data_IF_361659772704
#
_entry.id   IF_361659772704
#
_cell.length_a   1.000
_cell.length_b   1.000
_cell.length_c   1.000
_cell.angle_alpha   90.00
_cell.angle_beta   90.00
_cell.angle_gamma   90.00
#
_symmetry.space_group_name_H-M   'P 1'
#
loop_
_entity.id
_entity.type
_entity.pdbx_description
1 polymer ?
#
# COMPACT_ATOMS: atom_id res chain seq x y z
N UNK A 1 -15.81 28.30 -6.04
CA UNK A 1 -16.52 27.23 -6.60
C UNK A 1 -17.73 27.18 -6.76
N UNK A 2 -18.55 26.33 -5.90
CA UNK A 2 -19.44 26.21 -5.26
C UNK A 2 -20.63 26.87 -5.55
N UNK A 3 -20.29 28.36 -5.19
CA UNK A 3 -21.31 29.71 -4.75
C UNK A 3 -20.92 30.34 -6.35
N UNK A 4 -20.83 29.77 -6.74
CA UNK A 4 -20.79 30.05 -8.67
C UNK A 4 -21.59 29.14 -9.33
N UNK A 5 -21.65 27.48 -9.23
CA UNK A 5 -21.80 26.47 -10.56
C UNK A 5 -22.65 25.74 -9.54
N UNK A 6 -23.20 26.04 -7.94
CA UNK A 6 -24.54 25.64 -7.35
C UNK A 6 -24.53 23.86 -7.45
N UNK A 7 -23.54 23.13 -7.82
CA UNK A 7 -23.48 21.67 -8.30
C UNK A 7 -22.14 21.29 -7.45
N UNK A 8 -22.22 19.76 -7.50
CA UNK A 8 -21.31 19.03 -7.12
C UNK A 8 -20.01 18.53 -8.11
N UNK A 9 -19.27 19.03 -7.73
CA UNK A 9 -18.11 18.80 -8.66
C UNK A 9 -17.04 17.56 -7.74
N UNK A 10 -16.06 17.66 -8.81
CA UNK A 10 -14.81 16.59 -8.72
C UNK A 10 -13.62 17.10 -9.44
N UNK A 11 -12.70 17.14 -8.55
CA UNK A 11 -11.21 17.37 -9.31
C UNK A 11 -10.94 15.33 -9.49
N UNK A 12 -9.79 15.21 -10.68
CA UNK A 12 -9.45 14.08 -11.08
C UNK A 12 -7.92 14.51 -11.30
N UNK A 13 -7.03 14.04 -10.92
CA UNK A 13 -6.06 13.57 -11.55
C UNK A 13 -5.70 13.05 -12.96
N UNK A 14 -5.00 13.11 -14.09
CA UNK A 14 -5.07 12.53 -15.06
C UNK A 14 -3.51 11.04 -14.63
N UNK A 15 -3.80 10.12 -15.17
CA UNK A 15 -2.42 9.84 -14.62
C UNK A 15 -2.29 8.65 -15.96
N UNK A 16 -0.94 8.42 -16.44
CA UNK A 16 -0.27 7.62 -17.22
C UNK A 16 -0.23 6.52 -17.16
N UNK A 17 -0.27 5.89 -18.45
CA UNK A 17 -0.24 4.71 -18.85
C UNK A 17 0.94 4.20 -18.95
N UNK A 18 1.33 3.05 -18.20
CA UNK A 18 3.12 2.62 -18.62
C UNK A 18 2.88 1.43 -19.75
N UNK A 19 1.66 0.73 -19.41
CA UNK A 19 1.33 -0.42 -20.70
C UNK A 19 1.09 0.47 -22.15
N UNK A 20 0.63 1.09 -21.98
CA UNK A 20 0.27 1.69 -23.63
C UNK A 20 0.81 2.95 -23.60
N UNK A 21 1.83 3.30 -23.98
CA UNK A 21 2.59 5.02 -24.24
C UNK A 21 1.82 5.90 -24.89
N UNK A 22 1.67 7.16 -24.00
CA UNK A 22 1.08 8.38 -24.47
C UNK A 22 -0.92 8.00 -24.18
N UNK A 23 -0.97 6.93 -23.88
CA UNK A 23 -2.33 6.56 -22.92
C UNK A 23 -2.54 7.39 -22.21
N UNK A 24 -3.53 8.26 -21.47
CA UNK A 24 -4.17 9.01 -20.38
C UNK A 24 -5.38 8.24 -19.98
N UNK A 25 -5.38 8.10 -18.75
CA UNK A 25 -6.47 7.39 -17.29
C UNK A 25 -7.01 8.25 -16.45
N UNK A 26 -7.97 8.13 -16.35
CA UNK A 26 -8.82 9.04 -15.32
C UNK A 26 -8.13 7.67 -14.38
N UNK A 27 -7.18 9.07 -12.79
CA UNK A 27 -7.39 8.63 -11.65
C UNK A 27 -8.13 8.35 -10.48
N UNK A 28 -8.13 8.93 -9.38
CA UNK A 28 -9.38 8.82 -8.38
C UNK A 28 -9.89 10.33 -8.55
N UNK A 29 -11.11 10.15 -8.22
CA UNK A 29 -11.96 11.48 -7.75
C UNK A 29 -11.53 11.76 -6.49
N UNK A 30 -11.24 13.25 -6.26
CA UNK A 30 -11.88 13.69 -5.10
C UNK A 30 -13.27 14.83 -5.26
N UNK A 31 -13.88 14.42 -4.47
CA UNK A 31 -15.29 15.08 -4.73
C UNK A 31 -15.52 16.30 -3.27
N UNK A 32 -16.22 16.62 -3.37
CA UNK A 32 -16.52 18.03 -2.17
C UNK A 32 -17.92 18.02 -2.90
N UNK A 33 -19.36 17.37 -1.78
CA UNK A 33 -20.26 17.45 -1.89
C UNK A 33 -20.98 18.28 -0.47
N UNK A 34 -22.20 19.29 -1.37
CA UNK A 34 -22.76 20.13 -0.12
C UNK A 34 -23.61 19.33 1.03
N UNK A 35 -23.26 19.30 2.29
CA UNK A 35 -24.03 18.80 2.99
C UNK A 35 -25.28 19.11 3.11
N UNK A 36 -26.68 18.40 2.56
CA UNK A 36 -27.91 18.76 2.42
C UNK A 36 -28.79 19.68 3.58
N UNK A 37 -28.14 18.89 5.01
CA UNK A 37 -28.83 19.58 6.37
C UNK A 37 -28.04 20.28 7.11
N UNK A 38 -26.80 20.96 6.26
CA UNK A 38 -25.70 21.96 6.94
C UNK A 38 -25.25 22.50 6.47
N UNK A 39 -25.90 24.66 6.33
CA UNK A 39 -26.17 25.38 4.86
C UNK A 39 -24.48 25.63 4.52
N UNK A 40 -23.29 25.67 5.04
CA UNK A 40 -22.06 25.71 5.37
C UNK A 40 -21.19 24.22 5.58
N UNK A 41 -21.94 23.60 5.31
CA UNK A 41 -20.84 21.99 5.74
C UNK A 41 -20.43 21.71 4.17
N UNK A 42 -19.54 20.73 4.29
CA UNK A 42 -19.09 20.05 2.89
C UNK A 42 -18.06 18.84 3.11
N UNK A 43 -18.90 17.76 2.78
CA UNK A 43 -18.09 16.57 2.66
C UNK A 43 -16.97 16.52 1.38
N UNK A 44 -15.89 16.24 1.92
CA UNK A 44 -14.75 15.63 1.14
C UNK A 44 -15.01 14.26 1.10
N UNK A 45 -15.15 13.76 0.06
CA UNK A 45 -14.70 12.40 -0.15
C UNK A 45 -14.33 11.88 -1.12
N UNK A 46 -13.06 10.54 -0.98
CA UNK A 46 -12.73 9.69 -2.24
C UNK A 46 -13.96 8.47 -3.03
N UNK A 47 -13.83 9.10 -4.30
CA UNK A 47 -14.78 8.12 -5.21
C UNK A 47 -14.19 7.95 -6.63
N UNK A 48 -14.42 6.36 -6.65
CA UNK A 48 -13.57 5.25 -7.52
C UNK A 48 -15.01 5.29 -8.39
N UNK A 49 -14.32 6.02 -9.45
CA UNK A 49 -15.12 5.75 -10.94
C UNK A 49 -15.43 4.48 -11.32
N UNK A 50 -16.63 3.99 -11.62
CA UNK A 50 -17.00 2.42 -11.81
C UNK A 50 -17.34 2.41 -12.95
N UNK A 51 -16.52 3.25 -14.36
CA UNK A 51 -17.13 2.90 -15.43
C UNK A 51 -16.29 1.86 -16.34
N UNK A 52 -17.17 1.63 -17.09
CA UNK A 52 -16.75 -0.32 -17.50
C UNK A 52 -15.19 -0.56 -18.50
N UNK A 53 -14.59 1.06 -18.98
CA UNK A 53 -13.44 0.81 -19.77
C UNK A 53 -12.43 1.49 -18.76
N UNK A 54 -12.61 1.78 -17.63
CA UNK A 54 -11.22 2.14 -16.79
C UNK A 54 -11.16 1.01 -15.92
N UNK A 55 -12.19 0.12 -15.50
CA UNK A 55 -11.62 -1.23 -15.53
C UNK A 55 -11.15 -2.26 -15.94
N UNK A 56 -10.91 -1.68 -17.48
CA UNK A 56 -10.41 -2.63 -18.65
C UNK A 56 -8.87 -1.73 -18.53
N UNK A 57 -9.00 -0.80 -18.16
CA UNK A 57 -7.72 0.05 -18.47
C UNK A 57 -6.76 -0.31 -17.01
N UNK A 58 -7.47 -0.33 -16.06
CA UNK A 58 -6.79 -0.86 -14.55
C UNK A 58 -6.08 -2.24 -14.36
N UNK A 59 -6.86 -3.23 -15.06
CA UNK A 59 -7.12 -4.52 -14.95
C UNK A 59 -5.74 -4.63 -16.03
N UNK A 60 -5.63 -4.05 -17.23
CA UNK A 60 -4.67 -4.42 -18.15
C UNK A 60 -3.42 -3.84 -17.23
N UNK A 61 -2.86 -3.03 -16.42
CA UNK A 61 -2.13 -2.15 -16.22
C UNK A 61 -1.61 -3.25 -14.56
N UNK A 62 -2.81 -3.45 -14.02
CA UNK A 62 -2.39 -4.23 -12.65
C UNK A 62 -1.45 -5.93 -13.21
N UNK A 63 -2.53 -6.48 -14.69
CA UNK A 63 -1.57 -7.79 -14.95
C UNK A 63 -0.36 -7.90 -15.24
N UNK A 64 0.00 -6.74 -16.05
CA UNK A 64 1.33 -6.45 -16.55
C UNK A 64 2.22 -5.73 -15.93
N UNK A 65 2.12 -4.87 -14.51
CA UNK A 65 2.49 -5.12 -13.43
C UNK A 65 2.69 -6.52 -12.32
N UNK A 66 2.05 -7.10 -12.36
CA UNK A 66 2.13 -8.31 -11.88
C UNK A 66 2.63 -9.19 -12.46
N UNK A 67 2.53 -9.58 -14.17
CA UNK A 67 4.14 -10.35 -15.09
C UNK A 67 5.00 -9.59 -14.44
N UNK A 68 5.17 -8.38 -14.66
CA UNK A 68 7.19 -7.76 -14.46
C UNK A 68 7.53 -8.32 -13.18
N UNK A 69 6.62 -8.44 -11.88
CA UNK A 69 7.10 -8.68 -10.70
C UNK A 69 7.59 -10.02 -10.68
N UNK A 70 6.52 -10.89 -11.07
CA UNK A 70 6.82 -12.39 -11.06
C UNK A 70 8.26 -12.72 -12.11
N UNK A 71 8.44 -11.96 -13.12
CA UNK A 71 9.74 -12.15 -13.99
C UNK A 71 10.70 -11.79 -13.58
N UNK A 72 10.60 -10.73 -13.01
CA UNK A 72 11.87 -9.96 -11.98
C UNK A 72 12.26 -10.85 -10.72
N UNK A 73 11.21 -11.41 -10.10
CA UNK A 73 11.16 -12.06 -8.68
C UNK A 73 12.02 -13.58 -9.61
N UNK A 74 12.43 -14.12 -10.08
CA UNK A 74 12.68 -15.17 -11.25
C UNK A 74 14.11 -14.61 -11.43
N UNK A 75 14.59 -13.59 -11.97
CA UNK A 75 15.41 -13.34 -12.00
C UNK A 75 16.37 -12.81 -11.19
N UNK A 76 15.82 -12.66 -10.18
CA UNK A 76 16.17 -12.26 -9.20
C UNK A 76 16.46 -10.29 -8.82
N UNK A 77 16.95 -9.90 -9.87
CA UNK A 77 17.26 -8.69 -10.39
C UNK A 77 16.34 -7.45 -9.09
N UNK A 78 16.97 -7.12 -8.03
CA UNK A 78 15.94 -6.37 -7.03
C UNK A 78 16.00 -4.69 -7.54
N UNK A 79 16.62 -3.95 -8.06
CA UNK A 79 16.33 -3.15 -8.93
C UNK A 79 14.80 -2.77 -9.82
N UNK A 80 14.64 -3.86 -10.80
CA UNK A 80 13.54 -4.42 -11.36
C UNK A 80 12.27 -4.69 -10.61
N UNK A 81 12.73 -5.48 -9.71
CA UNK A 81 11.66 -5.90 -8.60
C UNK A 81 11.10 -5.03 -8.26
N UNK A 82 11.70 -4.11 -7.44
CA UNK A 82 11.05 -3.14 -6.43
C UNK A 82 10.74 -2.06 -7.43
N UNK A 83 11.00 -1.42 -8.67
CA UNK A 83 10.65 -0.22 -9.82
C UNK A 83 8.96 -1.11 -10.12
N UNK A 84 8.70 -2.50 -10.17
CA UNK A 84 8.00 -3.25 -10.55
C UNK A 84 6.67 -3.32 -9.80
N UNK A 85 6.90 -3.40 -8.45
CA UNK A 85 6.23 -3.35 -6.87
C UNK A 85 5.56 -2.31 -6.57
N UNK A 86 6.69 -1.05 -7.05
CA UNK A 86 6.36 0.36 -6.53
C UNK A 86 5.29 1.08 -7.79
N UNK A 87 5.40 0.60 -9.28
CA UNK A 87 4.14 0.22 -10.18
C UNK A 87 3.14 -0.16 -9.68
N UNK A 88 3.14 -1.36 -9.36
CA UNK A 88 2.08 -2.16 -9.22
C UNK A 88 0.75 -1.22 -7.88
N UNK A 89 1.61 -1.22 -6.99
CA UNK A 89 1.12 -0.30 -6.01
C UNK A 89 0.62 0.76 -6.51
N UNK A 90 1.25 1.69 -7.17
CA UNK A 90 1.16 3.01 -7.65
C UNK A 90 -0.52 2.68 -8.06
N UNK A 91 -0.82 2.11 -9.20
CA UNK A 91 -2.34 1.44 -10.00
C UNK A 91 -2.90 0.74 -8.85
N UNK A 92 -2.95 0.28 -8.06
CA UNK A 92 -3.75 -0.34 -7.08
C UNK A 92 -4.39 1.01 -6.07
N UNK A 93 -4.01 1.67 -5.76
CA UNK A 93 -4.13 3.21 -5.10
C UNK A 93 -4.73 4.17 -5.91
N UNK A 94 -4.43 4.14 -7.15
CA UNK A 94 -5.40 4.92 -7.82
C UNK A 94 -6.76 3.97 -8.94
N UNK A 95 -6.47 2.57 -8.87
CA UNK A 95 -7.90 1.76 -8.90
C UNK A 95 -9.15 2.06 -7.94
N UNK A 96 -8.34 2.16 -6.72
CA UNK A 96 -9.40 1.59 -5.46
C UNK A 96 -10.34 0.66 -5.78
N UNK A 97 -10.34 -0.66 -5.75
CA UNK A 97 -10.70 -1.99 -6.17
C UNK A 97 -12.00 -1.63 -4.60
N UNK A 98 -11.61 -1.79 -3.67
CA UNK A 98 -11.73 -2.39 -2.56
C UNK A 98 -12.83 -0.94 -2.13
N UNK A 99 -13.91 -1.95 -1.67
CA UNK A 99 -15.27 -0.84 -0.91
C UNK A 99 -15.09 -0.21 0.34
N UNK A 100 -13.91 -0.84 0.84
CA UNK A 100 -13.41 -0.53 1.91
C UNK A 100 -11.88 -1.38 2.62
N UNK A 101 -11.33 -0.30 2.86
CA UNK A 101 -9.68 -0.64 3.16
C UNK A 101 -8.87 -0.93 1.87
N UNK A 102 -9.16 -0.42 1.00
CA UNK A 102 -8.20 -1.07 -0.15
C UNK A 102 -6.46 0.15 -0.33
N UNK A 103 -6.37 1.10 0.99
CA UNK A 103 -5.12 1.62 1.41
C UNK A 103 -4.31 0.38 2.15
N UNK A 104 -5.08 0.23 3.08
CA UNK A 104 -4.17 -0.81 3.81
C UNK A 104 -3.74 -2.09 3.43
N UNK A 105 -4.80 -2.44 2.57
CA UNK A 105 -4.55 -3.88 1.58
C UNK A 105 -3.51 -3.90 0.80
N UNK A 106 -2.96 -2.99 -0.10
CA UNK A 106 -2.06 -2.23 -0.41
C UNK A 106 -1.08 -2.07 -0.16
N UNK A 107 -0.91 -1.26 1.11
CA UNK A 107 0.24 -0.82 1.91
C UNK A 107 0.78 -2.78 2.36
N UNK A 108 -0.13 -3.10 3.13
CA UNK A 108 0.06 -4.39 3.44
C UNK A 108 0.91 -5.75 2.35
N UNK A 109 0.08 -5.46 1.05
CA UNK A 109 0.42 -6.48 -0.23
C UNK A 109 2.28 -5.61 -0.52
N UNK A 110 2.30 -4.47 -1.10
CA UNK A 110 3.68 -3.72 -1.03
C UNK A 110 4.79 -4.20 0.22
N UNK A 111 4.67 -4.32 1.27
CA UNK A 111 5.09 -4.67 2.03
C UNK A 111 5.87 -6.07 2.11
N UNK A 112 4.61 -6.96 2.05
CA UNK A 112 4.68 -8.31 1.98
C UNK A 112 6.11 -8.90 0.92
N UNK A 113 5.83 -8.11 -0.28
CA UNK A 113 6.10 -8.24 -1.41
C UNK A 113 7.74 -8.19 -1.54
N UNK A 114 7.77 -6.86 -1.21
CA UNK A 114 9.12 -6.41 -0.29
C UNK A 114 9.78 -7.53 0.29
N UNK A 115 9.37 -7.52 1.25
CA UNK A 115 9.70 -9.01 2.02
C UNK A 115 10.13 -10.18 1.29
N UNK A 116 9.20 -10.72 0.64
CA UNK A 116 9.20 -12.36 -0.46
C UNK A 116 10.52 -11.33 -1.23
N UNK A 117 10.79 -10.27 -1.65
CA UNK A 117 12.16 -10.07 -2.29
C UNK A 117 13.30 -10.10 -2.02
N UNK A 118 13.71 -10.79 -0.89
CA UNK A 118 14.56 -10.24 0.33
C UNK A 118 14.98 -8.47 0.82
N UNK A 119 13.81 -7.85 0.42
CA UNK A 119 14.65 -6.64 0.50
C UNK A 119 13.35 -5.58 1.85
N UNK A 120 13.13 -5.98 2.75
CA UNK A 120 12.50 -6.01 4.12
C UNK A 120 12.24 -3.98 4.15
N UNK A 121 10.95 -3.64 3.95
CA UNK A 121 11.02 -2.02 4.41
C UNK A 121 10.85 -2.49 6.31
N UNK A 122 11.73 -1.91 6.59
CA UNK A 122 11.41 -1.28 8.06
C UNK A 122 11.35 0.00 9.11
N UNK A 123 11.28 1.15 7.94
CA UNK A 123 11.09 2.17 8.28
C UNK A 123 9.37 2.65 8.74
N UNK A 124 9.05 3.08 9.31
CA UNK A 124 7.64 4.00 9.59
C UNK A 124 7.55 4.71 9.09
N UNK A 125 6.15 4.67 8.96
CA UNK A 125 5.82 6.31 8.04
C UNK A 125 5.92 7.33 8.55
N UNK A 126 6.45 8.14 7.67
CA UNK A 126 7.01 9.60 8.29
C UNK A 126 5.38 10.45 9.09
N UNK A 127 5.64 11.19 9.88
CA UNK A 127 4.46 12.17 10.25
C UNK A 127 4.03 13.13 9.12
N UNK A 128 2.86 12.85 8.95
CA UNK A 128 1.67 13.50 7.97
C UNK A 128 2.19 13.35 6.42
N UNK A 129 2.24 11.87 6.77
CA UNK A 129 2.24 10.93 5.48
C UNK A 129 1.20 9.91 5.23
N UNK A 130 0.57 9.86 4.42
CA UNK A 130 -0.23 8.78 3.75
C UNK A 130 -0.01 8.17 2.72
N UNK A 131 0.12 6.84 1.79
CA UNK A 131 1.03 6.52 1.18
C UNK A 131 0.24 6.49 -0.56
N UNK A 132 -1.07 6.16 0.00
CA UNK A 132 -2.30 6.13 -1.21
C UNK A 132 -2.58 7.57 -1.16
N UNK A 133 -2.15 8.64 -0.88
CA UNK A 133 -2.71 10.00 -1.41
C UNK A 133 -1.53 10.27 -2.21
N UNK A 134 -0.11 10.05 -1.26
CA UNK A 134 0.95 10.23 -2.50
C UNK A 134 0.96 9.59 -4.12
N UNK A 135 0.49 8.26 -3.81
CA UNK A 135 -0.42 7.48 -5.27
C UNK A 135 -0.99 8.75 -5.74
N UNK A 136 -2.24 9.07 -5.20
CA UNK A 136 -3.35 9.78 -5.89
C UNK A 136 -3.22 10.96 -6.51
N UNK A 137 -2.11 11.68 -5.69
CA UNK A 137 -1.85 12.62 -6.37
C UNK A 137 -0.48 13.07 -7.23
N UNK A 138 -0.25 11.81 -7.54
CA UNK A 138 1.05 11.76 -8.98
C UNK A 138 0.32 11.04 -9.95
N UNK A 139 1.20 12.00 -11.29
CA UNK A 139 0.59 11.96 -12.55
C UNK A 139 1.00 10.12 -13.18
N UNK A 140 2.44 9.71 -12.96
CA UNK A 140 2.89 8.77 -13.11
C UNK A 140 3.66 7.59 -11.80
N UNK A 141 4.22 6.73 -11.81
CA UNK A 141 4.26 5.65 -11.03
C UNK A 141 5.85 5.95 -10.09
N UNK A 142 6.37 6.90 -11.21
CA UNK A 142 7.90 7.83 -11.22
C UNK A 142 7.88 8.77 -10.09
N UNK A 143 6.51 9.16 -10.14
CA UNK A 143 6.76 11.09 -9.48
C UNK A 143 5.80 10.20 -7.87
N UNK A 144 5.10 9.13 -7.99
CA UNK A 144 4.67 8.34 -6.61
C UNK A 144 6.35 7.90 -6.10
N UNK A 145 6.81 7.46 -6.99
CA UNK A 145 8.28 6.06 -6.31
C UNK A 145 9.12 7.28 -5.39
N UNK A 146 9.39 8.25 -6.31
CA UNK A 146 10.43 9.57 -5.91
C UNK A 146 10.23 10.27 -5.02
N UNK A 147 8.64 10.61 -4.37
CA UNK A 147 7.69 10.78 -3.15
C UNK A 147 8.22 10.30 -2.16
N UNK A 148 7.86 9.11 -2.01
CA UNK A 148 8.31 7.75 -0.82
C UNK A 148 9.48 7.24 -0.68
N UNK A 149 10.52 7.29 -1.55
CA UNK A 149 11.67 7.00 -1.88
C UNK A 149 12.70 6.74 -0.81
N UNK A 150 12.34 8.12 -0.01
CA UNK A 150 13.46 7.96 1.11
C UNK A 150 13.39 7.36 2.38
N UNK A 151 11.94 6.67 2.30
CA UNK A 151 11.77 6.20 3.82
C UNK A 151 11.28 4.55 3.51
N UNK A 152 10.88 4.35 1.78
CA UNK A 152 9.56 3.67 1.47
C UNK A 152 10.83 2.34 0.57
N UNK A 153 11.63 3.13 -0.17
CA UNK A 153 11.97 1.96 -1.30
C UNK A 153 13.29 1.08 -0.65
N UNK A 154 13.59 0.60 -0.90
CA UNK A 154 14.42 -0.56 -0.08
C UNK A 154 15.81 -0.16 -0.72
N UNK A 155 17.38 -0.13 0.44
CA UNK A 155 18.12 -0.18 -0.23
C UNK A 155 18.81 -0.63 -0.94
N UNK A 156 18.59 -2.09 -0.49
CA UNK A 156 19.26 -2.99 -1.43
C UNK A 156 18.74 -2.83 -3.22
N UNK A 157 17.68 -2.18 -3.56
CA UNK A 157 17.08 -1.76 -4.70
C UNK A 157 17.75 -0.53 -5.41
N UNK A 158 18.58 -0.03 -4.46
CA UNK A 158 19.06 1.58 -4.96
C UNK A 158 20.24 1.33 -6.23
N UNK A 159 20.69 0.27 -6.13
CA UNK A 159 22.11 0.26 -6.79
C UNK A 159 23.79 0.66 -5.65
N UNK A 160 23.97 -0.39 -5.27
CA UNK A 160 25.62 -0.17 -4.79
C UNK A 160 25.35 1.42 -3.78
N UNK A 161 25.37 1.25 -2.56
CA UNK A 161 25.71 1.88 -0.96
C UNK A 161 25.36 1.20 0.12
N UNK A 162 26.50 -0.17 0.18
CA UNK A 162 26.23 -0.87 1.07
C UNK A 162 26.65 -0.22 2.61
N UNK A 163 25.38 -0.29 3.34
CA UNK A 163 25.85 -0.38 4.96
C UNK A 163 24.55 -0.83 5.62
N UNK A 164 23.48 -0.86 4.99
CA UNK A 164 22.10 -0.94 6.01
C UNK A 164 21.85 -2.41 5.90
N UNK A 165 22.84 -3.08 5.20
CA UNK A 165 21.55 -4.77 5.62
C UNK A 165 21.61 -5.32 7.03
N UNK A 166 22.52 -4.99 7.50
CA UNK A 166 23.10 -5.38 8.98
C UNK A 166 21.98 -4.83 10.07
N UNK A 167 21.23 -3.94 9.47
CA UNK A 167 20.23 -3.45 11.18
C UNK A 167 19.00 -3.93 10.91
N UNK A 168 18.68 -3.99 9.64
CA UNK A 168 17.06 -4.48 9.62
C UNK A 168 17.11 -6.27 10.06
N UNK A 169 18.06 -6.79 10.55
CA UNK A 169 18.19 -8.56 10.28
C UNK A 169 18.24 -8.99 11.82
N UNK A 170 18.02 -7.52 12.81
CA UNK A 170 18.66 -7.06 13.91
C UNK A 170 16.92 -6.58 14.71
N UNK A 171 16.10 -6.15 13.59
CA UNK A 171 15.03 -6.29 14.37
C UNK A 171 13.45 -7.34 14.47
N UNK A 172 14.02 -8.50 13.63
CA UNK A 172 13.33 -9.39 13.44
C UNK A 172 14.31 -10.94 13.30
N UNK A 173 14.32 -12.03 14.60
CA UNK A 173 15.21 -13.24 14.41
C UNK A 173 14.38 -13.48 12.89
N UNK A 174 15.61 -14.46 12.96
CA UNK A 174 15.47 -15.75 11.59
C UNK A 174 14.24 -16.30 11.59
N UNK A 175 13.74 -16.48 10.75
CA UNK A 175 12.52 -17.20 10.39
C UNK A 175 12.26 -18.18 11.00
N UNK A 176 14.05 -19.34 10.59
CA UNK A 176 14.15 -20.32 10.93
C UNK A 176 14.14 -20.48 12.40
N UNK A 177 14.49 -19.59 13.22
CA UNK A 177 14.61 -19.57 14.15
C UNK A 177 13.26 -19.41 15.38
N UNK A 178 12.12 -19.01 14.81
CA UNK A 178 11.23 -19.06 15.04
C UNK A 178 10.58 -20.20 15.04
N UNK A 179 9.73 -20.65 16.90
CA UNK A 179 9.10 -22.04 17.33
C UNK A 179 7.69 -21.93 16.03
N UNK A 180 7.74 -23.28 16.01
CA UNK A 180 6.30 -23.65 14.86
C UNK A 180 5.05 -22.99 16.08
N UNK A 181 4.33 -22.64 14.75
CA UNK A 181 3.08 -22.12 15.45
C UNK A 181 2.04 -23.17 16.14
N UNK A 182 2.09 -23.95 15.79
CA UNK A 182 1.42 -25.63 16.35
C UNK A 182 2.18 -25.75 17.88
N UNK A 183 3.35 -25.53 17.87
CA UNK A 183 4.03 -25.77 19.11
C UNK A 183 3.89 -24.64 20.17
N UNK A 184 3.13 -23.32 19.33
CA UNK A 184 3.85 -22.20 20.40
C UNK A 184 2.07 -21.80 20.82
N UNK A 185 1.02 -21.63 19.84
CA UNK A 185 0.06 -21.67 19.82
C UNK A 185 -1.32 -23.07 19.43
N UNK A 186 -1.25 -23.40 20.42
CA UNK A 186 -1.55 -24.99 20.53
C UNK A 186 -3.17 -24.68 19.95
N UNK A 187 -3.61 -23.79 20.79
CA UNK A 187 -5.09 -23.62 21.44
C UNK A 187 -5.76 -22.35 20.30
N UNK A 188 -6.88 -22.45 19.94
CA UNK A 188 -7.68 -21.48 19.67
C UNK A 188 -8.06 -20.19 20.25
N UNK A 189 -8.26 -20.51 22.12
CA UNK A 189 -8.14 -19.74 22.48
C UNK A 189 -6.94 -18.90 22.84
N UNK A 190 -5.68 -19.46 22.57
CA UNK A 190 -4.39 -18.83 22.91
C UNK A 190 -4.15 -17.68 21.86
N UNK A 191 -4.32 -18.51 20.55
CA UNK A 191 -4.25 -17.48 19.29
C UNK A 191 -5.13 -16.25 19.34
N UNK A 192 -6.39 -16.22 20.39
CA UNK A 192 -6.96 -14.98 20.32
C UNK A 192 -6.71 -14.28 21.67
N UNK A 193 -6.36 -14.70 22.25
CA UNK A 193 -6.01 -14.06 23.94
C UNK A 193 -4.61 -13.28 23.33
N UNK A 194 -3.66 -13.71 22.64
CA UNK A 194 -2.58 -13.04 21.89
C UNK A 194 -2.42 -12.09 20.92
N UNK A 195 -3.70 -12.11 19.96
CA UNK A 195 -4.02 -11.15 19.18
C UNK A 195 -4.77 -10.12 19.53
N UNK A 196 -5.30 -10.06 21.18
CA UNK A 196 -6.32 -9.64 21.43
C UNK A 196 -5.44 -8.85 22.58
N UNK A 197 -4.00 -8.97 22.70
CA UNK A 197 -3.25 -8.53 23.53
C UNK A 197 -3.66 -8.66 24.86
N UNK A 198 -4.49 -9.98 25.65
CA UNK A 198 -4.37 -10.28 26.67
C UNK A 198 -3.16 -11.13 27.08
N UNK A 199 -2.39 -10.91 27.13
CA UNK A 199 -1.09 -11.52 28.12
C UNK A 199 -1.54 -12.16 29.42
N UNK A 200 -2.28 -13.24 29.62
CA UNK A 200 -2.41 -13.76 30.83
C UNK A 200 -1.05 -14.02 31.59
N UNK A 201 -1.52 -13.10 32.84
CA UNK A 201 -0.32 -13.24 33.96
C UNK A 201 -0.39 -14.47 34.33
N UNK A 202 0.55 -15.20 35.32
CA UNK A 202 0.04 -16.50 36.19
C UNK A 202 -1.32 -16.27 37.16
N UNK A 203 -2.07 -17.35 37.21
CA UNK A 203 -3.18 -16.93 37.57
C UNK A 203 -2.37 -17.59 39.17
N UNK A 204 -2.34 -16.39 40.64
CA UNK A 204 -2.33 -16.57 41.52
C UNK A 204 -2.36 -17.63 42.08
N UNK A 205 -1.99 -18.85 42.20
CA UNK A 205 -1.95 -19.87 43.25
C UNK A 205 -2.11 -19.77 44.40
N UNK A 206 -3.03 -19.66 45.50
CA UNK A 206 -3.03 -19.80 46.78
C UNK A 206 -3.99 -18.69 47.31
N UNK A 207 -5.34 -18.74 47.47
CA UNK A 207 -5.85 -17.65 48.58
C UNK A 207 -6.34 -18.79 49.07
N UNK A 208 -6.35 -18.99 50.76
CA UNK A 208 -7.08 -19.85 51.40
C UNK A 208 -8.45 -19.97 51.63
#
# INVERSE_FOLDING_TARGET
>A
MYAVTREDGWVVLHIHSVLTPGKTMEGTRLVLVKSPDQPDAFDFSIRTPVTPQRWMDFDAELEAAWETIIQAMITGDKPIIAAAIMRYTFYWYNFMPLARGTAACGYTTLLSLFWAAGMPVTASIPLRTQVDWEAILAEHPDNFTTSVATWLYPSAARGSMGVEEQEASKLFPNVEMLPNVEATLDTLRKRIEILNGVVAGPIPQDVP
#
